data_IF_790359814026
#
_entry.id   IF_790359814026
#
_cell.length_a   1.000
_cell.length_b   1.000
_cell.length_c   1.000
_cell.angle_alpha   90.00
_cell.angle_beta   90.00
_cell.angle_gamma   90.00
#
_symmetry.space_group_name_H-M   'P 1'
#
loop_
_entity.id
_entity.type
_entity.pdbx_description
1 polymer ?
#
# COMPACT_ATOMS: atom_id res chain seq x y z
N UNK A 1 -0.37 15.22 3.60
CA UNK A 1 -1.38 13.75 4.12
C UNK A 1 -1.20 12.68 2.96
N UNK A 2 -1.17 11.91 3.23
CA UNK A 2 -1.05 10.47 2.59
C UNK A 2 -2.01 10.28 2.32
N UNK A 3 -2.12 9.50 1.22
CA UNK A 3 -3.43 8.63 0.49
C UNK A 3 -2.86 7.33 0.01
N UNK A 4 -4.05 6.74 0.80
CA UNK A 4 -4.03 5.00 0.23
C UNK A 4 -5.41 4.90 -0.71
N UNK A 5 -4.91 4.48 -1.98
CA UNK A 5 -6.72 4.18 -2.40
C UNK A 5 -5.87 2.22 -2.55
N UNK A 6 -6.57 1.23 -2.27
CA UNK A 6 -6.35 -0.60 -1.93
C UNK A 6 -7.14 -0.96 -3.50
N UNK A 7 -6.83 -1.50 -4.29
CA UNK A 7 -7.69 -2.07 -5.11
C UNK A 7 -8.37 -3.75 -4.89
N UNK A 8 -9.47 -3.92 -5.22
CA UNK A 8 -9.97 -5.02 -5.32
C UNK A 8 -10.82 -6.26 -6.71
N UNK A 9 -10.95 -6.46 -6.21
CA UNK A 9 -11.47 -7.52 -7.43
C UNK A 9 -12.22 -8.88 -6.90
N UNK A 10 -13.25 -9.32 -6.98
CA UNK A 10 -13.91 -10.40 -6.82
C UNK A 10 -14.10 -10.52 -4.91
N UNK A 11 -13.64 -8.80 -4.26
CA UNK A 11 -13.37 -8.86 -2.87
C UNK A 11 -12.17 -9.50 -2.50
N UNK A 12 -11.34 -9.63 -3.24
CA UNK A 12 -9.85 -9.89 -3.29
C UNK A 12 -9.00 -8.63 -3.38
N UNK A 13 -8.21 -8.50 -2.62
CA UNK A 13 -7.21 -7.42 -2.65
C UNK A 13 -6.28 -7.38 -4.12
N UNK A 14 -5.97 -6.36 -5.26
CA UNK A 14 -5.51 -6.65 -6.03
C UNK A 14 -4.05 -5.98 -5.98
N UNK A 15 -3.86 -4.86 -5.20
CA UNK A 15 -2.57 -3.92 -4.87
C UNK A 15 -3.22 -2.63 -4.41
N UNK A 16 -2.55 -1.48 -4.51
CA UNK A 16 -3.08 -0.05 -3.95
C UNK A 16 -2.08 0.73 -4.86
N UNK A 17 -2.39 2.17 -4.49
CA UNK A 17 -1.96 3.19 -4.97
C UNK A 17 -1.77 3.95 -4.10
N UNK A 18 -0.61 4.72 -3.36
CA UNK A 18 0.08 5.32 -2.93
C UNK A 18 0.86 6.74 -3.02
N UNK A 19 0.35 7.57 -2.52
CA UNK A 19 0.41 8.61 -2.51
C UNK A 19 0.88 9.84 -1.95
N UNK A 20 1.71 11.07 -1.55
CA UNK A 20 1.84 12.33 -0.74
C UNK A 20 2.57 11.93 0.33
N UNK A 21 4.11 11.18 0.20
CA UNK A 21 5.25 10.71 1.00
C UNK A 21 6.17 12.19 1.19
N UNK A 22 6.53 12.36 0.27
CA UNK A 22 7.38 13.68 -0.15
C UNK A 22 7.20 14.74 0.11
N UNK A 23 7.68 15.30 1.06
CA UNK A 23 7.40 16.56 1.53
C UNK A 23 7.91 17.29 2.85
N UNK A 24 8.49 18.05 3.15
CA UNK A 24 9.26 18.41 4.29
C UNK A 24 7.81 18.76 5.20
N UNK A 25 7.36 17.90 6.21
CA UNK A 25 6.61 17.76 6.85
C UNK A 25 6.53 18.63 8.69
N UNK A 26 5.64 19.03 9.29
CA UNK A 26 5.51 19.12 10.66
C UNK A 26 5.40 17.98 11.35
N UNK A 27 6.16 18.37 12.89
CA UNK A 27 5.97 17.21 13.89
C UNK A 27 5.84 16.57 13.79
N UNK A 28 6.27 14.91 13.32
CA UNK A 28 5.34 13.81 13.83
C UNK A 28 4.47 13.18 12.69
N UNK A 29 4.56 14.27 11.09
CA UNK A 29 4.52 13.53 10.40
C UNK A 29 5.15 12.99 9.25
N UNK A 30 6.91 12.97 9.76
CA UNK A 30 7.49 12.42 8.97
C UNK A 30 7.75 10.91 9.31
N UNK A 31 7.27 10.77 10.63
CA UNK A 31 7.29 9.49 11.57
C UNK A 31 5.95 8.71 10.53
N UNK A 32 4.64 9.03 10.70
CA UNK A 32 4.22 8.41 9.61
C UNK A 32 4.25 8.13 8.31
N UNK A 33 5.07 9.26 7.57
CA UNK A 33 5.49 8.85 6.01
C UNK A 33 6.53 7.61 6.24
N UNK A 34 7.59 7.86 7.25
CA UNK A 34 8.50 6.54 7.31
C UNK A 34 7.81 5.48 7.33
N UNK A 35 6.75 5.18 8.21
CA UNK A 35 6.71 3.92 9.00
C UNK A 35 5.13 3.32 8.04
N UNK A 36 4.33 4.20 6.85
CA UNK A 36 4.09 3.81 5.98
C UNK A 36 4.49 3.64 4.87
N UNK A 37 5.45 4.30 4.12
CA UNK A 37 6.84 3.87 3.47
C UNK A 37 7.15 2.44 3.44
N UNK A 38 7.76 2.61 4.87
CA UNK A 38 8.49 0.73 5.25
C UNK A 38 7.73 -0.43 5.38
N UNK A 39 6.48 0.22 5.01
CA UNK A 39 5.01 -1.01 4.87
C UNK A 39 5.06 -1.51 3.86
N UNK A 40 4.69 0.13 2.76
CA UNK A 40 4.41 -0.61 0.95
C UNK A 40 5.61 -0.93 0.50
N UNK A 41 6.93 -0.54 0.99
CA UNK A 41 7.94 -0.89 -0.02
C UNK A 41 8.17 -2.54 0.45
N UNK A 42 8.18 -3.11 1.78
CA UNK A 42 8.52 -4.17 2.29
C UNK A 42 7.36 -5.25 1.31
N UNK A 43 6.06 -4.79 1.15
CA UNK A 43 5.31 -5.53 0.79
C UNK A 43 5.51 -5.29 -0.99
N UNK A 44 6.26 -4.22 -1.85
CA UNK A 44 5.98 -4.05 -3.29
C UNK A 44 7.26 -5.29 -3.83
N UNK A 45 8.43 -5.33 -2.57
CA UNK A 45 9.94 -6.15 -2.82
C UNK A 45 9.46 -7.55 -2.48
N UNK A 46 8.10 -7.79 -1.39
CA UNK A 46 7.96 -9.40 -1.23
C UNK A 46 7.15 -9.69 -2.29
N UNK A 47 6.56 -9.20 -3.00
CA UNK A 47 5.78 -9.60 -4.32
C UNK A 47 6.57 -9.89 -5.56
N UNK A 48 7.78 -9.12 -5.33
CA UNK A 48 8.76 -8.89 -6.62
C UNK A 48 9.75 -10.19 -6.34
N UNK A 49 9.90 -10.75 -4.93
CA UNK A 49 10.52 -11.60 -4.30
C UNK A 49 9.33 -13.27 -4.98
N UNK A 50 8.62 -12.93 -4.49
CA UNK A 50 7.67 -14.43 -4.86
C UNK A 50 7.20 -14.36 -6.45
N UNK A 51 8.09 -13.36 -6.89
CA UNK A 51 7.73 -14.00 -8.58
C UNK A 51 6.39 -13.44 -9.04
N UNK A 52 5.30 -12.28 -7.92
CA UNK A 52 4.26 -12.59 -8.25
C UNK A 52 4.14 -11.78 -9.73
N UNK A 53 3.21 -12.06 -10.54
CA UNK A 53 2.61 -10.96 -11.75
C UNK A 53 2.19 -9.67 -11.25
N UNK A 54 3.24 -8.83 -10.93
CA UNK A 54 2.75 -7.52 -10.20
C UNK A 54 3.17 -6.25 -11.40
N UNK A 55 2.78 -5.47 -11.56
CA UNK A 55 2.73 -4.03 -12.31
C UNK A 55 3.21 -3.12 -11.23
N UNK A 56 4.25 -2.67 -10.86
CA UNK A 56 5.20 -2.18 -9.80
C UNK A 56 5.15 -0.75 -10.56
N UNK A 57 4.82 0.92 -10.04
CA UNK A 57 5.51 2.01 -10.46
C UNK A 57 5.99 3.16 -9.29
N UNK A 58 6.60 3.02 -9.36
CA UNK A 58 7.27 4.12 -8.25
C UNK A 58 7.74 5.74 -9.09
N UNK A 59 7.14 6.70 -8.20
CA UNK A 59 7.40 7.72 -8.92
C UNK A 59 7.67 8.72 -7.48
N UNK A 60 8.28 9.96 -7.79
CA UNK A 60 9.07 10.87 -6.53
C UNK A 60 8.10 10.98 -4.96
N UNK A 61 6.47 10.79 -5.38
CA UNK A 61 5.54 10.58 -4.64
C UNK A 61 4.66 9.96 -4.43
N UNK A 62 4.99 9.03 -5.26
CA UNK A 62 3.77 7.67 -5.55
C UNK A 62 4.38 6.19 -5.59
N UNK A 63 3.91 5.54 -4.77
CA UNK A 63 3.91 3.71 -5.29
C UNK A 63 2.60 3.04 -5.36
N UNK A 64 2.64 2.63 -6.66
CA UNK A 64 1.80 1.87 -7.50
C UNK A 64 1.69 0.66 -7.51
N UNK A 65 1.16 -0.39 -7.04
CA UNK A 65 1.31 -2.43 -7.10
C UNK A 65 0.05 -2.57 -7.53
N UNK A 66 0.06 -3.13 -8.63
CA UNK A 66 -1.19 -4.19 -8.62
C UNK A 66 -0.69 -5.69 -9.77
N UNK A 67 -1.34 -6.21 -9.36
CA UNK A 67 -0.91 -7.74 -9.47
C UNK A 67 -1.68 -7.87 -10.68
N UNK A 68 -1.69 -8.57 -11.94
CA UNK A 68 -2.30 -8.39 -13.80
C UNK A 68 -2.73 -9.40 -14.00
N UNK A 69 -2.90 -10.47 -13.03
CA UNK A 69 -3.18 -11.78 -13.47
C UNK A 69 -4.06 -12.07 -12.11
N UNK A 70 -4.90 -13.69 -12.25
CA UNK A 70 -5.64 -14.30 -11.45
C UNK A 70 -4.39 -14.83 -10.06
N UNK A 71 -3.49 -14.56 -10.03
CA UNK A 71 -2.59 -14.60 -8.72
C UNK A 71 -3.03 -13.96 -7.96
N UNK A 72 -3.55 -13.13 -7.97
CA UNK A 72 -4.16 -12.18 -6.79
C UNK A 72 -5.19 -13.35 -5.74
N UNK A 73 -5.61 -14.25 -6.33
CA UNK A 73 -6.10 -15.42 -5.45
C UNK A 73 -4.99 -16.12 -4.54
N UNK A 74 -3.99 -16.29 -4.91
CA UNK A 74 -3.22 -16.84 -4.59
C UNK A 74 -3.01 -16.39 -2.51
N UNK A 75 -2.99 -17.56 -1.57
CA UNK A 75 -2.78 -16.76 -0.14
C UNK A 75 -1.83 -16.86 0.26
N UNK A 76 -0.89 -16.58 -0.27
CA UNK A 76 0.49 -15.78 0.29
C UNK A 76 0.72 -14.60 -0.53
N UNK A 77 0.06 -14.21 -1.29
CA UNK A 77 -0.01 -12.52 -2.05
C UNK A 77 -1.51 -12.13 -1.51
N UNK A 78 -2.13 -12.69 -1.05
CA UNK A 78 -3.05 -11.90 -0.50
C UNK A 78 -2.80 -11.99 1.26
N UNK A 79 -1.67 -12.73 1.99
CA UNK A 79 -2.09 -12.48 2.85
C UNK A 79 -0.33 -11.37 3.20
N UNK A 80 0.72 -11.17 1.89
CA UNK A 80 1.67 -9.57 1.79
C UNK A 80 0.47 -8.90 1.88
N UNK A 81 -0.78 -9.05 0.39
CA UNK A 81 -1.43 -7.40 0.16
C UNK A 81 -2.40 -6.87 1.64
N UNK A 82 -2.67 -8.08 2.61
CA UNK A 82 -3.46 -8.14 3.85
C UNK A 82 -2.01 -7.22 4.60
N UNK A 83 -1.16 -7.36 4.77
CA UNK A 83 -0.32 -7.08 5.69
C UNK A 83 -0.07 -5.48 5.45
N UNK A 84 -0.09 -4.63 4.12
CA UNK A 84 -0.17 -3.21 3.98
C UNK A 84 -1.71 -3.11 4.19
N UNK A 85 -2.39 -3.61 4.27
CA UNK A 85 -3.68 -2.86 4.76
C UNK A 85 -3.78 -2.58 5.77
N UNK A 86 -3.40 -3.82 6.77
CA UNK A 86 -3.09 -3.89 8.44
C UNK A 86 -2.50 -3.04 8.80
N UNK A 87 -1.54 -3.13 8.04
CA UNK A 87 -0.19 -1.74 8.59
C UNK A 87 -1.01 0.07 8.55
N UNK A 88 -1.55 0.00 7.21
CA UNK A 88 -2.35 1.24 6.97
C UNK A 88 -3.07 0.96 8.00
N UNK A 89 -4.24 0.79 8.22
CA UNK A 89 -5.03 0.77 8.82
C UNK A 89 -4.73 1.03 10.21
N UNK A 90 -4.26 0.32 10.96
CA UNK A 90 -3.74 0.75 11.77
C UNK A 90 -2.68 1.89 12.56
N UNK A 91 -2.05 2.37 11.54
CA UNK A 91 -1.31 3.87 11.46
C UNK A 91 -2.57 4.77 11.60
N UNK A 92 -3.65 4.83 10.72
CA UNK A 92 -4.85 5.60 10.16
C UNK A 92 -5.69 5.92 11.84
N UNK A 93 -5.65 5.04 12.53
CA UNK A 93 -6.38 4.22 14.14
C UNK A 93 -5.32 5.48 14.86
N UNK A 94 -4.30 5.59 14.67
CA UNK A 94 -3.59 6.48 15.88
C UNK A 94 -3.37 7.82 15.42
N UNK A 95 -3.12 8.41 14.11
CA UNK A 95 -2.84 8.95 13.33
C UNK A 95 -3.68 9.40 12.37
N UNK A 96 -4.92 9.20 11.81
CA UNK A 96 -5.31 9.47 10.78
C UNK A 96 -6.01 10.96 10.03
N UNK A 97 -5.25 12.11 10.55
CA UNK A 97 -5.06 13.43 10.84
C UNK A 97 -4.27 13.32 9.45
N UNK A 98 -3.82 12.53 9.39
CA UNK A 98 -1.73 12.33 7.79
C UNK A 98 -2.49 11.41 7.07
N UNK A 99 -3.53 10.17 7.55
CA UNK A 99 -3.38 8.92 6.83
C UNK A 99 -5.05 9.07 6.19
N UNK A 100 -5.24 9.05 5.01
CA UNK A 100 -6.30 8.60 4.32
C UNK A 100 -5.74 7.09 3.42
N UNK A 101 -6.88 6.31 4.25
CA UNK A 101 -7.29 5.27 3.49
C UNK A 101 -8.66 4.54 2.92
N UNK A 102 -8.67 4.61 1.58
CA UNK A 102 -9.76 3.63 1.17
C UNK A 102 -9.78 2.52 0.46
N UNK A 103 -11.13 1.87 -0.07
CA UNK A 103 -10.77 0.85 -1.07
C UNK A 103 -11.82 0.84 -2.12
N UNK A 104 -11.10 0.45 -3.23
CA UNK A 104 -11.78 0.38 -4.67
C UNK A 104 -12.41 -1.11 -5.37
N UNK A 105 -13.03 -1.66 -5.82
CA UNK A 105 -14.02 -2.44 -6.69
C UNK A 105 -13.67 -2.21 -7.99
N UNK A 106 -12.57 -2.95 -8.99
CA UNK A 106 -12.25 -3.10 -9.73
C UNK A 106 -13.30 -4.09 -11.02
#
# INVERSE_FOLDING_TARGET
MINITFFKHEGELTGFDSSGHAGYADHGQDIVCAGISAILYAVANSLDDMGANAYIEEEENRLRVKIVDRSYQDPAIQAVLRVAWMGADGIKQEYGKFLNIKSKEE
#
